data_IF_470131022748
#
_entry.id   IF_470131022748
#
_cell.length_a   1.000
_cell.length_b   1.000
_cell.length_c   1.000
_cell.angle_alpha   90.00
_cell.angle_beta   90.00
_cell.angle_gamma   90.00
#
_symmetry.space_group_name_H-M   'P 1'
#
loop_
_entity.id
_entity.type
_entity.pdbx_description
1 polymer ?
#
# COMPACT_ATOMS: atom_id res chain seq x y z
N UNK A 1 -16.69 -9.07 3.57
CA UNK A 1 -17.99 -8.64 2.41
C UNK A 1 -17.49 -10.14 1.20
N UNK A 2 -18.62 -10.37 0.21
CA UNK A 2 -17.83 -10.98 -0.49
C UNK A 2 -16.31 -10.51 -1.84
N UNK A 3 -15.25 -11.02 -1.39
CA UNK A 3 -14.42 -10.72 -2.40
C UNK A 3 -14.77 -10.62 -3.72
N UNK A 4 -15.68 -9.99 -4.19
CA UNK A 4 -15.66 -9.69 -5.65
C UNK A 4 -15.13 -7.99 -5.87
N UNK A 5 -14.35 -7.68 -7.02
CA UNK A 5 -13.98 -6.30 -6.98
C UNK A 5 -15.31 -5.50 -7.64
N UNK A 6 -15.16 -4.00 -6.88
CA UNK A 6 -16.23 -3.06 -6.94
C UNK A 6 -15.92 -2.12 -8.01
N UNK A 7 -15.02 -2.37 -8.85
CA UNK A 7 -14.49 -1.58 -9.48
C UNK A 7 -14.50 -2.60 -11.25
N UNK A 8 -14.69 -2.02 -12.34
CA UNK A 8 -13.92 -2.65 -13.40
C UNK A 8 -12.28 -3.33 -13.44
N UNK A 9 -12.53 -4.77 -13.79
CA UNK A 9 -10.65 -4.91 -13.82
C UNK A 9 -10.29 -4.76 -15.46
N UNK A 10 -9.64 -4.26 -15.67
CA UNK A 10 -8.51 -4.46 -16.66
C UNK A 10 -8.14 -5.67 -16.87
N UNK A 11 -8.33 -6.18 -17.98
CA UNK A 11 -7.78 -7.33 -18.52
C UNK A 11 -5.74 -7.05 -18.27
N UNK A 12 -5.19 -8.37 -18.25
CA UNK A 12 -3.39 -8.75 -18.04
C UNK A 12 -3.30 -7.69 -18.82
N UNK A 13 -3.61 -8.31 -20.12
CA UNK A 13 -2.92 -7.15 -21.30
C UNK A 13 -3.59 -5.75 -21.96
N UNK A 14 -4.36 -4.89 -21.04
CA UNK A 14 -4.68 -4.11 -20.87
C UNK A 14 -3.86 -3.16 -19.63
N UNK A 15 -3.64 -4.03 -18.72
CA UNK A 15 -2.73 -3.31 -17.46
C UNK A 15 -1.31 -3.11 -17.95
N UNK A 16 -0.88 -3.85 -18.90
CA UNK A 16 0.70 -4.25 -19.52
C UNK A 16 0.74 -2.92 -20.24
N UNK A 17 0.21 -1.75 -20.42
CA UNK A 17 0.51 -0.86 -21.60
C UNK A 17 0.28 0.46 -21.03
N UNK A 18 -0.03 0.22 -19.52
CA UNK A 18 -0.32 1.64 -18.64
C UNK A 18 1.30 2.25 -17.90
N UNK A 19 1.31 3.15 -18.08
CA UNK A 19 2.47 3.50 -17.77
C UNK A 19 2.51 3.58 -16.17
N UNK A 20 3.91 3.71 -15.53
CA UNK A 20 3.65 3.78 -14.20
C UNK A 20 3.68 5.35 -13.93
N UNK A 21 3.14 5.58 -13.01
CA UNK A 21 2.44 7.03 -12.74
C UNK A 21 2.56 7.25 -11.19
N UNK A 22 2.92 6.64 -10.52
CA UNK A 22 3.26 6.80 -9.04
C UNK A 22 3.95 5.64 -8.51
N UNK A 23 4.66 5.87 -7.41
CA UNK A 23 5.12 4.60 -6.21
C UNK A 23 4.58 5.75 -5.01
N UNK A 24 3.85 4.91 -4.22
CA UNK A 24 3.56 5.64 -3.08
C UNK A 24 3.26 4.52 -2.07
N UNK A 25 3.40 4.33 -0.61
CA UNK A 25 2.81 3.16 0.42
C UNK A 25 2.42 4.16 1.34
N UNK A 26 1.08 2.96 2.08
CA UNK A 26 0.16 3.21 2.98
C UNK A 26 1.04 2.60 4.69
N UNK A 27 0.76 3.11 5.81
CA UNK A 27 1.29 2.75 6.96
C UNK A 27 -0.42 1.81 7.40
N UNK A 28 -0.24 0.21 7.38
CA UNK A 28 -0.97 -0.45 7.40
C UNK A 28 -1.75 -0.50 6.04
N UNK A 29 -2.22 -1.58 5.52
CA UNK A 29 -2.77 -2.21 4.41
C UNK A 29 -4.36 -1.69 4.27
N UNK A 30 -4.52 -1.19 3.04
CA UNK A 30 -5.73 -0.80 2.69
C UNK A 30 -6.69 -1.98 2.59
N UNK A 31 -6.24 -2.73 1.82
CA UNK A 31 -6.89 -3.97 1.85
C UNK A 31 -7.07 -5.19 2.65
N UNK A 32 -7.79 -5.88 2.97
CA UNK A 32 -7.85 -6.84 3.97
C UNK A 32 -7.53 -8.18 3.44
N UNK A 33 -7.01 -9.14 4.15
CA UNK A 33 -6.78 -10.09 4.28
C UNK A 33 -6.75 -10.89 5.41
N UNK A 34 -6.77 -12.45 5.33
CA UNK A 34 -6.37 -13.31 6.52
C UNK A 34 -5.14 -12.85 6.95
N UNK A 35 -3.87 -12.96 6.86
CA UNK A 35 -2.67 -12.29 7.35
C UNK A 35 -2.58 -10.73 7.44
N UNK A 36 -3.61 -9.94 7.35
CA UNK A 36 -3.27 -8.35 7.37
C UNK A 36 -4.78 -8.25 7.73
N UNK A 37 -5.36 -8.01 9.00
CA UNK A 37 -6.94 -8.03 9.23
C UNK A 37 -6.91 -7.33 10.50
N UNK A 38 -5.64 -6.99 11.50
CA UNK A 38 -6.21 -6.56 12.32
C UNK A 38 -6.26 -4.57 12.47
N UNK A 39 -7.17 -4.24 13.09
CA UNK A 39 -7.58 -3.33 13.25
C UNK A 39 -7.35 -1.75 14.25
N UNK A 40 -6.55 -2.62 15.14
CA UNK A 40 -5.78 -2.28 16.78
C UNK A 40 -5.74 -0.71 16.64
N UNK A 41 -4.37 -0.29 15.58
CA UNK A 41 -4.20 0.27 15.57
C UNK A 41 -4.90 1.31 15.34
N UNK A 42 -5.63 1.19 13.82
CA UNK A 42 -6.48 2.03 13.73
C UNK A 42 -7.89 2.44 14.58
N UNK A 43 -8.29 1.78 15.20
CA UNK A 43 -8.77 1.78 16.56
C UNK A 43 -8.65 2.44 18.04
N UNK A 44 -6.98 1.99 18.00
CA UNK A 44 -6.22 3.37 18.91
C UNK A 44 -5.78 4.95 18.40
N UNK A 45 -5.64 5.39 16.82
CA UNK A 45 -5.61 6.01 16.30
C UNK A 45 -7.37 6.98 16.07
N UNK A 46 -8.42 6.11 16.25
CA UNK A 46 -9.69 6.64 16.19
C UNK A 46 -10.11 7.42 17.43
N UNK A 47 -9.30 6.80 18.61
CA UNK A 47 -9.16 7.30 20.26
C UNK A 47 -8.83 8.56 20.50
N UNK A 48 -7.48 8.79 19.79
CA UNK A 48 -6.85 9.99 19.93
C UNK A 48 -6.13 9.85 18.39
N UNK A 49 -6.48 10.98 17.02
CA UNK A 49 -6.37 10.92 15.81
C UNK A 49 -4.79 11.92 16.21
N UNK A 50 -5.06 13.57 16.63
CA UNK A 50 -4.21 14.55 17.26
C UNK A 50 -2.69 13.56 17.47
N UNK A 51 -2.95 12.34 18.32
CA UNK A 51 -1.58 11.56 19.18
C UNK A 51 -0.71 11.09 18.21
N UNK A 52 -1.49 10.36 17.19
CA UNK A 52 -0.82 9.41 15.91
C UNK A 52 -0.32 9.72 14.92
N UNK A 53 -1.09 10.98 14.33
CA UNK A 53 -0.18 10.86 13.29
C UNK A 53 -1.25 10.62 11.68
N UNK A 54 -0.76 9.73 10.93
CA UNK A 54 -1.33 9.17 10.15
C UNK A 54 -2.05 8.00 10.81
N UNK A 55 -3.46 8.44 10.28
CA UNK A 55 -4.19 6.95 10.28
C UNK A 55 -3.79 5.97 9.75
N UNK A 56 -3.68 4.56 10.46
CA UNK A 56 -2.84 3.40 9.90
C UNK A 56 -4.40 2.31 9.51
N UNK A 57 -3.91 2.15 8.74
CA UNK A 57 -4.95 0.61 7.79
C UNK A 57 -4.87 -0.72 8.79
N UNK A 58 -5.26 -1.72 8.08
CA UNK A 58 -4.79 -2.95 8.74
C UNK A 58 -3.74 -3.62 8.97
N UNK A 59 -3.36 -4.10 9.77
CA UNK A 59 -2.06 -4.73 9.94
C UNK A 59 -1.89 -6.22 10.10
N UNK A 60 -0.87 -6.78 10.06
CA UNK A 60 -0.27 -8.41 10.75
C UNK A 60 -0.95 -8.49 12.21
N UNK A 61 -1.41 -9.36 12.07
CA UNK A 61 -1.36 -10.09 13.77
C UNK A 61 -0.36 -10.55 13.96
N UNK A 62 0.28 -10.05 15.19
CA UNK A 62 2.06 -10.19 15.36
C UNK A 62 2.18 -12.03 15.75
N UNK A 63 2.81 -12.01 14.64
CA UNK A 63 4.32 -13.01 14.67
C UNK A 63 4.75 -12.87 15.99
N UNK A 64 5.25 -14.07 16.27
CA UNK A 64 6.35 -14.50 17.40
C UNK A 64 7.90 -14.15 17.47
N UNK A 65 7.60 -12.65 16.87
CA UNK A 65 8.85 -12.09 16.86
C UNK A 65 10.19 -11.62 18.15
N UNK A 66 10.52 -12.08 18.42
CA UNK A 66 11.65 -11.90 19.54
C UNK A 66 11.98 -10.11 19.62
N UNK A 67 12.05 -9.70 21.06
CA UNK A 67 12.14 -8.48 20.95
C UNK A 67 13.85 -7.78 20.37
N UNK A 68 14.74 -8.85 20.06
CA UNK A 68 15.66 -8.37 19.22
C UNK A 68 15.39 -8.28 17.82
N UNK A 69 14.23 -9.08 17.15
CA UNK A 69 13.77 -8.87 16.19
C UNK A 69 13.34 -7.58 16.33
N UNK A 70 12.51 -7.28 16.71
CA UNK A 70 11.18 -5.74 17.07
C UNK A 70 12.02 -4.53 17.10
N UNK A 71 13.39 -4.90 17.71
CA UNK A 71 13.88 -3.43 18.14
C UNK A 71 13.91 -2.31 17.12
N UNK A 72 14.02 -1.30 17.75
CA UNK A 72 13.98 -0.14 16.67
C UNK A 72 15.15 0.31 15.91
N UNK A 73 14.92 0.58 14.48
CA UNK A 73 15.93 1.20 13.54
C UNK A 73 15.95 2.91 13.03
N UNK A 74 17.15 2.69 12.80
CA UNK A 74 17.06 4.51 13.07
C UNK A 74 17.26 4.39 10.77
N UNK A 75 16.00 4.84 10.77
CA UNK A 75 15.92 4.75 9.43
C UNK A 75 17.21 5.90 8.66
N UNK A 76 17.44 6.00 7.58
CA UNK A 76 18.02 7.22 7.03
C UNK A 76 17.70 8.29 6.51
N UNK A 77 16.42 7.74 5.89
CA UNK A 77 15.32 8.80 5.09
C UNK A 77 13.72 8.09 5.29
N UNK A 78 12.56 8.98 5.38
CA UNK A 78 12.24 8.53 5.93
C UNK A 78 11.26 8.17 7.38
N UNK A 79 12.58 9.54 7.86
CA UNK A 79 12.56 9.35 9.64
C UNK A 79 11.29 9.08 10.35
N UNK A 80 10.09 9.72 9.51
CA UNK A 80 9.06 9.86 10.28
C UNK A 80 7.94 9.26 9.25
N UNK A 81 6.59 8.33 10.54
CA UNK A 81 5.78 7.30 9.77
C UNK A 81 6.45 6.61 9.44
N UNK A 82 7.61 6.20 9.51
CA UNK A 82 8.19 4.37 9.33
C UNK A 82 9.01 3.95 10.63
N UNK A 83 8.54 2.49 11.03
CA UNK A 83 9.05 2.51 12.36
C UNK A 83 9.00 0.53 12.05
N UNK A 84 9.92 -0.35 13.18
CA UNK A 84 9.98 -1.67 12.46
C UNK A 84 8.78 -1.95 13.50
N UNK A 85 7.97 -3.25 12.91
CA UNK A 85 6.89 -3.96 13.43
C UNK A 85 5.64 -3.34 13.09
N UNK A 86 5.55 -2.77 11.89
CA UNK A 86 4.18 -2.54 11.42
C UNK A 86 3.96 -2.64 9.96
N UNK A 87 2.61 -3.03 9.61
CA UNK A 87 2.40 -3.20 8.46
C UNK A 87 2.67 -2.19 7.22
N UNK A 88 2.97 -2.42 5.88
CA UNK A 88 2.82 -1.19 4.89
C UNK A 88 2.42 -1.83 3.64
N UNK A 89 1.53 -1.03 3.05
CA UNK A 89 1.12 -1.53 1.42
C UNK A 89 2.17 -0.89 0.69
N UNK A 90 2.74 -1.06 -0.21
CA UNK A 90 3.46 -0.38 -1.64
C UNK A 90 2.07 -0.44 -2.46
N UNK A 91 2.01 0.78 -3.32
CA UNK A 91 1.06 0.81 -4.35
C UNK A 91 2.08 1.11 -5.51
N UNK A 92 1.84 0.44 -6.93
CA UNK A 92 2.22 0.69 -7.66
C UNK A 92 1.48 1.09 -8.98
N UNK A 93 1.09 2.44 -8.67
CA UNK A 93 0.00 2.91 -10.06
C UNK A 93 0.70 3.04 -11.08
N UNK A 94 -0.54 2.50 -11.82
CA UNK A 94 0.12 2.42 -13.15
C UNK A 94 -1.59 3.13 -13.94
N UNK A 95 -1.50 4.47 -14.67
CA UNK A 95 -2.32 5.21 -15.32
C UNK A 95 -2.28 5.36 -16.70
N UNK A 96 -3.32 5.63 -17.28
CA UNK A 96 -3.29 6.17 -18.82
C UNK A 96 -3.68 7.85 -18.55
N UNK A 97 -4.00 8.34 -17.47
CA UNK A 97 -4.55 9.94 -17.51
C UNK A 97 -3.16 10.60 -17.64
N UNK A 98 -3.42 11.87 -18.35
CA UNK A 98 -2.10 12.29 -18.62
C UNK A 98 -1.41 11.69 -19.71
N UNK A 99 -2.06 10.72 -20.91
CA UNK A 99 -1.22 10.24 -21.78
C UNK A 99 -2.54 10.30 -23.36
N UNK A 100 -1.81 10.50 -24.09
CA UNK A 100 -2.58 10.55 -25.30
C UNK A 100 -2.74 8.86 -25.45
N UNK A 101 -4.12 8.57 -26.49
CA UNK A 101 -3.88 6.81 -27.09
C UNK A 101 -2.86 6.91 -27.96
N UNK A 102 -1.98 7.55 -28.52
CA UNK A 102 -0.90 7.10 -28.89
C UNK A 102 0.58 6.95 -27.86
N UNK A 103 0.23 7.72 -26.91
CA UNK A 103 1.27 7.69 -26.01
C UNK A 103 1.03 5.74 -25.20
N UNK A 104 0.25 5.44 -25.21
CA UNK A 104 -0.46 4.68 -24.66
C UNK A 104 -0.28 3.23 -25.44
N UNK A 105 -0.74 3.07 -26.82
CA UNK A 105 -0.28 2.19 -27.99
C UNK A 105 0.80 2.25 -28.71
N UNK A 106 1.23 3.21 -28.67
CA UNK A 106 2.70 3.51 -29.33
C UNK A 106 4.05 2.36 -28.51
N UNK A 107 4.02 2.75 -27.70
CA UNK A 107 4.60 1.14 -26.93
C UNK A 107 4.77 0.16 -26.46
N UNK A 108 3.05 -0.67 -27.27
CA UNK A 108 3.01 -1.87 -27.42
C UNK A 108 3.59 -2.13 -29.18
N UNK A 109 4.60 -1.37 -29.78
CA UNK A 109 5.24 -1.64 -31.10
C UNK A 109 6.61 -1.13 -30.90
N UNK A 110 7.43 -0.80 -29.81
CA UNK A 110 8.72 -0.60 -29.66
C UNK A 110 9.40 -1.96 -29.21
N UNK A 111 10.28 -2.29 -30.44
CA UNK A 111 10.93 -3.77 -30.05
C UNK A 111 11.77 -4.29 -28.78
#
# INVERSE_FOLDING_TARGET
GKDVPKAATLTASMAKFLPLANVHFHLGAEHRASEYQCGRQTAKWEADPDAQGVRPGWECEGRSLTPAQTRPYAFKFCREGVEVGRTYEVHYVHSSAGYSKMDVLGRAHLP
#
